data_IF_614974801240
#
_entry.id   IF_614974801240
#
_cell.length_a   1.000
_cell.length_b   1.000
_cell.length_c   1.000
_cell.angle_alpha   90.00
_cell.angle_beta   90.00
_cell.angle_gamma   90.00
#
_symmetry.space_group_name_H-M   'P 1'
#
loop_
_entity.id
_entity.type
_entity.pdbx_description
1 polymer ?
#
# COMPACT_ATOMS: atom_id res chain seq x y z
N UNK A 1 37.83 35.24 21.14
CA UNK A 1 38.01 34.06 22.25
C UNK A 1 36.50 33.87 22.63
N UNK A 2 35.53 33.24 22.53
CA UNK A 2 35.67 32.02 20.59
C UNK A 2 34.82 32.48 19.59
N UNK A 3 35.02 31.61 18.62
CA UNK A 3 34.27 31.81 17.60
C UNK A 3 33.05 30.95 17.71
N UNK A 4 31.71 31.03 17.41
CA UNK A 4 30.72 29.99 17.05
C UNK A 4 29.94 30.13 16.03
N UNK A 5 30.81 29.98 14.83
CA UNK A 5 31.05 28.96 13.72
C UNK A 5 31.14 27.72 13.92
N UNK A 6 30.17 26.74 14.41
CA UNK A 6 29.79 25.13 14.25
C UNK A 6 28.44 25.26 14.53
N UNK A 7 27.14 25.87 13.48
CA UNK A 7 26.40 24.91 14.16
C UNK A 7 26.66 23.61 13.05
N UNK A 8 26.42 22.27 13.73
CA UNK A 8 26.62 21.27 12.80
C UNK A 8 25.26 21.37 11.64
N UNK A 9 26.00 20.98 10.28
CA UNK A 9 24.96 20.62 9.39
C UNK A 9 24.01 19.76 10.21
N UNK A 10 23.00 20.43 10.73
CA UNK A 10 21.54 19.26 10.65
C UNK A 10 21.65 19.45 9.56
N UNK A 11 21.51 18.63 8.37
CA UNK A 11 20.60 18.20 7.41
C UNK A 11 19.43 17.72 7.90
N UNK A 12 18.71 18.80 8.54
CA UNK A 12 16.89 18.17 9.12
C UNK A 12 16.78 17.32 7.59
N UNK A 13 17.19 15.33 7.63
CA UNK A 13 16.38 15.09 6.95
C UNK A 13 14.86 15.71 6.81
N UNK A 14 14.26 16.26 5.78
CA UNK A 14 13.08 16.69 5.76
C UNK A 14 12.76 15.60 5.00
N UNK A 15 11.86 14.52 6.30
CA UNK A 15 11.36 13.31 6.06
C UNK A 15 10.35 14.09 4.93
N UNK A 16 10.37 13.39 3.66
CA UNK A 16 9.43 13.89 2.56
C UNK A 16 8.07 13.35 3.30
N UNK A 17 7.32 14.35 3.82
CA UNK A 17 6.17 14.15 3.69
C UNK A 17 5.40 12.89 2.95
N UNK A 18 4.77 11.64 3.02
CA UNK A 18 4.81 11.39 2.04
C UNK A 18 3.78 11.60 1.27
N UNK A 19 3.23 11.73 -0.20
CA UNK A 19 2.10 12.17 -0.70
C UNK A 19 0.94 11.43 -0.09
N UNK A 20 -0.28 11.86 -1.03
CA UNK A 20 -1.23 11.49 0.07
C UNK A 20 -1.67 10.21 -0.14
N UNK A 21 -1.26 9.78 -1.78
CA UNK A 21 -1.22 8.23 -2.05
C UNK A 21 -0.24 7.54 -1.79
N UNK A 22 0.94 7.87 -1.21
CA UNK A 22 1.92 7.33 -0.44
C UNK A 22 1.37 6.44 0.60
N UNK A 23 0.80 7.37 1.60
CA UNK A 23 0.54 7.41 2.81
C UNK A 23 -0.96 6.30 2.46
N UNK A 24 -1.56 6.11 2.07
CA UNK A 24 -2.94 4.89 1.40
C UNK A 24 -2.25 4.09 1.35
N UNK A 25 -1.24 4.31 0.29
CA UNK A 25 -0.50 2.56 0.02
C UNK A 25 0.11 2.19 1.46
N UNK A 26 0.75 3.36 2.03
CA UNK A 26 1.24 2.52 3.37
C UNK A 26 -0.16 2.08 4.20
N UNK A 27 -0.92 2.00 3.98
CA UNK A 27 -1.90 2.02 5.21
C UNK A 27 -2.76 0.38 4.14
N UNK A 28 -2.84 0.30 3.28
CA UNK A 28 -3.12 -0.86 2.87
C UNK A 28 -1.86 -1.78 3.18
N UNK A 29 -0.57 -1.36 2.75
CA UNK A 29 0.09 -2.24 3.35
C UNK A 29 0.04 -2.80 4.79
N UNK A 30 -0.17 -2.20 5.78
CA UNK A 30 -0.87 -2.09 7.49
C UNK A 30 -1.80 -3.03 7.36
N UNK A 31 -2.39 -2.90 6.29
CA UNK A 31 -3.75 -4.12 6.61
C UNK A 31 -3.18 -5.09 6.39
N UNK A 32 -2.49 -5.02 4.98
CA UNK A 32 -2.30 -6.61 4.56
C UNK A 32 -0.92 -7.43 5.49
N UNK A 33 -0.16 -6.69 6.15
CA UNK A 33 0.77 -6.93 7.40
C UNK A 33 -0.19 -7.53 8.66
N UNK A 34 -0.92 -6.99 8.95
CA UNK A 34 -1.69 -7.42 9.73
C UNK A 34 -2.99 -8.55 9.79
N UNK A 35 -3.65 -8.69 8.36
CA UNK A 35 -3.90 -9.53 8.09
C UNK A 35 -3.04 -11.13 8.06
N UNK A 36 -1.26 -10.64 7.25
CA UNK A 36 -0.78 -12.24 7.44
C UNK A 36 -0.34 -12.48 8.92
N UNK A 37 -0.33 -11.79 10.35
CA UNK A 37 0.23 -11.84 11.14
C UNK A 37 -0.93 -12.55 12.05
N UNK A 38 -2.05 -12.51 11.89
CA UNK A 38 -3.57 -13.00 12.40
C UNK A 38 -3.58 -14.23 11.45
N UNK A 39 -3.36 -14.75 10.53
CA UNK A 39 -3.51 -15.87 9.61
C UNK A 39 -2.01 -16.79 9.63
N UNK A 40 -1.23 -16.18 10.05
CA UNK A 40 0.00 -16.68 10.83
C UNK A 40 -0.25 -17.82 11.85
N UNK A 41 -0.50 -17.07 13.11
CA UNK A 41 -0.84 -17.35 14.52
C UNK A 41 -2.09 -18.17 14.42
N UNK A 42 -3.13 -18.18 13.25
CA UNK A 42 -4.22 -18.93 13.09
C UNK A 42 -3.61 -20.44 12.47
N UNK A 43 -2.37 -20.34 11.40
CA UNK A 43 -1.74 -21.26 10.66
C UNK A 43 -2.58 -21.63 9.40
N UNK A 44 -3.47 -20.18 8.95
CA UNK A 44 -4.73 -20.27 8.10
C UNK A 44 -3.60 -20.44 6.51
N UNK A 45 -3.32 -21.62 5.78
CA UNK A 45 -2.25 -21.16 4.82
C UNK A 45 -3.31 -20.87 3.37
N UNK A 46 -4.70 -21.25 3.17
CA UNK A 46 -4.86 -20.25 2.08
C UNK A 46 -5.18 -19.37 2.24
N UNK A 47 -5.22 -18.52 2.87
CA UNK A 47 -5.85 -16.73 2.98
C UNK A 47 -3.63 -16.28 3.05
N UNK A 48 -3.56 -16.93 3.55
CA UNK A 48 -1.54 -16.91 3.45
C UNK A 48 -1.09 -16.57 2.19
N UNK A 49 -1.69 -17.92 1.52
CA UNK A 49 -0.84 -18.23 -0.38
C UNK A 49 -1.73 -16.89 -0.83
N UNK A 50 -2.86 -16.78 -0.66
CA UNK A 50 -3.61 -15.89 -1.65
C UNK A 50 -2.73 -14.09 -1.30
N UNK A 51 -2.22 -13.99 -0.45
CA UNK A 51 -1.64 -12.87 -0.03
C UNK A 51 0.02 -12.77 -0.21
N UNK A 52 0.53 -14.11 -0.17
CA UNK A 52 1.95 -14.05 -0.42
C UNK A 52 1.87 -14.30 -2.45
N UNK A 53 0.71 -14.31 -2.75
CA UNK A 53 0.73 -14.19 -4.28
C UNK A 53 0.98 -12.84 -4.91
N UNK A 54 -0.02 -11.62 -4.01
CA UNK A 54 -0.18 -10.12 -4.46
C UNK A 54 0.75 -9.32 -3.84
N UNK A 55 1.53 -9.73 -2.33
CA UNK A 55 2.05 -9.19 -1.56
C UNK A 55 3.14 -9.84 -1.02
N UNK A 56 4.60 -9.08 -0.53
CA UNK A 56 5.22 -7.76 -0.93
C UNK A 56 4.60 -6.99 -2.00
N UNK A 57 3.61 -5.55 -2.13
CA UNK A 57 3.83 -5.05 -3.34
C UNK A 57 5.53 -4.22 -3.45
N UNK A 58 5.83 -5.06 -4.71
CA UNK A 58 6.91 -4.90 -5.38
C UNK A 58 6.99 -3.43 -5.62
N UNK A 59 5.34 -2.81 -6.34
CA UNK A 59 5.44 -1.58 -7.19
C UNK A 59 4.39 -1.02 -6.46
N UNK A 60 4.50 -0.02 -6.16
CA UNK A 60 3.16 0.69 -5.71
C UNK A 60 1.82 1.80 -6.68
N UNK A 61 2.12 0.93 -8.06
CA UNK A 61 1.30 1.48 -9.10
C UNK A 61 0.17 0.68 -9.01
N UNK A 62 -1.05 1.70 -9.89
CA UNK A 62 -2.29 1.31 -9.88
C UNK A 62 -2.80 -0.44 -9.93
N UNK A 63 -1.70 -0.73 -10.89
CA UNK A 63 -2.03 -2.22 -11.06
C UNK A 63 -1.81 -3.19 -10.18
N UNK A 64 -0.70 -2.66 -9.55
CA UNK A 64 -0.06 -3.77 -7.84
C UNK A 64 -1.72 -4.32 -7.06
N UNK A 65 -1.74 -1.98 -6.87
CA UNK A 65 -2.84 -2.16 -5.50
C UNK A 65 -4.13 -2.81 -6.20
N UNK A 66 -4.59 -3.21 -7.64
CA UNK A 66 -5.77 -3.29 -8.11
C UNK A 66 -5.71 -5.14 -7.95
N UNK A 67 -4.51 -5.61 -8.27
CA UNK A 67 -4.22 -6.91 -8.06
C UNK A 67 -4.50 -7.22 -6.57
N UNK A 68 -4.02 -6.68 -5.07
CA UNK A 68 -3.88 -6.70 -4.39
C UNK A 68 -5.56 -7.00 -3.76
N UNK A 69 -6.35 -6.02 -3.93
CA UNK A 69 -8.09 -5.24 -3.64
C UNK A 69 -8.62 -6.68 -4.22
N UNK A 70 -8.16 -7.06 -5.81
CA UNK A 70 -9.20 -8.35 -6.57
C UNK A 70 -8.40 -9.56 -6.04
N UNK A 71 -7.49 -10.11 -5.36
CA UNK A 71 -7.23 -10.95 -5.06
C UNK A 71 -7.82 -11.56 -3.65
N UNK A 72 -7.37 -10.03 -2.83
CA UNK A 72 -8.56 -10.28 -1.62
C UNK A 72 -9.76 -10.11 -1.76
N UNK A 73 -10.51 -9.82 -2.30
CA UNK A 73 -11.96 -9.90 -2.60
C UNK A 73 -12.19 -11.06 -3.10
N UNK A 74 -11.73 -11.65 -4.09
CA UNK A 74 -11.54 -13.21 -4.62
C UNK A 74 -11.94 -14.44 -3.31
N UNK A 75 -10.38 -13.96 -2.71
CA UNK A 75 -10.14 -14.90 -1.25
C UNK A 75 -11.31 -14.48 -0.16
N UNK A 76 -12.34 -13.42 0.17
CA UNK A 76 -13.49 -13.41 0.74
C UNK A 76 -14.84 -14.23 0.16
N UNK A 77 -14.64 -14.41 -1.28
CA UNK A 77 -15.89 -14.57 -1.82
C UNK A 77 -15.94 -16.30 -1.76
N UNK A 78 -14.21 -17.03 -2.40
CA UNK A 78 -14.08 -18.50 -2.56
C UNK A 78 -13.86 -19.14 -0.62
N UNK A 79 -13.52 -18.57 0.23
CA UNK A 79 -13.26 -19.37 1.07
C UNK A 79 -13.63 -18.07 2.35
N UNK A 80 -15.03 -17.96 2.78
CA UNK A 80 -15.42 -16.90 3.46
C UNK A 80 -15.27 -17.91 4.96
N UNK A 81 -15.60 -19.26 5.29
CA UNK A 81 -15.28 -19.85 6.27
C UNK A 81 -14.05 -20.14 6.85
N UNK A 82 -12.92 -19.71 6.44
CA UNK A 82 -11.90 -19.84 6.52
C UNK A 82 -10.74 -18.32 7.08
N UNK A 83 -11.89 -17.00 7.55
CA UNK A 83 -11.93 -15.38 7.20
C UNK A 83 -13.09 -15.77 8.43
N UNK A 84 -12.20 -15.00 9.78
CA UNK A 84 -12.68 -14.40 10.90
C UNK A 84 -13.68 -13.12 10.76
N UNK A 85 -14.46 -12.85 11.90
CA UNK A 85 -14.74 -11.59 11.69
C UNK A 85 -14.03 -10.29 11.36
N UNK A 86 -13.01 -10.30 12.21
CA UNK A 86 -11.80 -9.39 12.00
C UNK A 86 -11.29 -9.25 10.64
N UNK A 87 -10.75 -10.87 10.75
CA UNK A 87 -10.13 -10.54 8.81
C UNK A 87 -11.07 -10.21 8.01
N UNK A 88 -12.10 -10.54 7.76
CA UNK A 88 -13.17 -10.10 7.18
C UNK A 88 -13.23 -8.94 7.07
N UNK A 89 -13.53 -7.49 8.26
CA UNK A 89 -13.52 -6.64 8.39
C UNK A 89 -12.47 -5.73 7.87
N UNK A 90 -11.52 -6.17 8.01
CA UNK A 90 -10.07 -5.85 7.83
C UNK A 90 -9.61 -5.59 6.06
N UNK A 91 -10.68 -6.81 5.63
CA UNK A 91 -10.25 -7.56 3.87
C UNK A 91 -11.66 -6.32 3.29
N UNK A 92 -12.12 -5.99 3.90
CA UNK A 92 -13.63 -4.91 3.75
C UNK A 92 -12.80 -3.75 3.18
N UNK A 93 -12.42 -2.86 4.36
CA UNK A 93 -11.77 -1.39 4.43
C UNK A 93 -10.47 -1.62 3.50
N UNK A 94 -9.71 -2.51 3.15
CA UNK A 94 -8.81 -2.91 2.23
C UNK A 94 -9.58 -2.66 0.97
N UNK A 95 -10.33 -3.35 0.58
CA UNK A 95 -11.21 -3.34 -0.60
C UNK A 95 -11.30 -1.62 -0.59
N UNK A 96 -12.21 -1.18 0.24
CA UNK A 96 -12.45 0.65 -0.19
C UNK A 96 -11.50 1.14 -0.18
N UNK A 97 -10.20 1.17 0.50
CA UNK A 97 -8.48 2.01 0.13
C UNK A 97 -8.32 1.90 -1.32
N UNK A 98 -8.19 0.29 -1.11
CA UNK A 98 -8.32 0.11 -2.71
C UNK A 98 -9.01 0.71 -3.89
N UNK A 99 -10.03 0.79 -3.59
CA UNK A 99 -11.45 1.68 -4.63
C UNK A 99 -11.42 2.80 -5.11
N UNK A 100 -11.05 3.54 -3.49
CA UNK A 100 -11.00 5.18 -3.43
C UNK A 100 -9.47 5.46 -4.09
N UNK A 101 -8.27 4.75 -4.00
CA UNK A 101 -7.52 5.09 -4.58
C UNK A 101 -6.70 4.65 -5.81
N UNK A 102 -7.56 3.69 -6.64
CA UNK A 102 -7.69 3.73 -7.79
C UNK A 102 -8.30 4.99 -8.84
N UNK A 103 -9.51 5.15 -7.84
CA UNK A 103 -10.60 6.07 -8.37
C UNK A 103 -9.61 7.19 -8.51
N UNK A 104 -8.86 7.51 -8.16
CA UNK A 104 -8.05 8.73 -7.70
C UNK A 104 -6.52 8.78 -8.95
N UNK A 105 -6.71 7.57 -8.73
CA UNK A 105 -5.54 7.48 -9.90
C UNK A 105 -5.80 7.21 -11.51
N UNK A 106 -7.40 7.34 -11.82
CA UNK A 106 -8.04 7.58 -12.92
C UNK A 106 -7.84 8.66 -13.43
N UNK A 107 -8.34 9.99 -11.99
CA UNK A 107 -8.21 11.70 -11.99
C UNK A 107 -7.08 12.05 -12.41
N UNK A 108 -5.56 11.16 -12.11
CA UNK A 108 -4.46 11.82 -13.01
C UNK A 108 -4.34 12.06 -14.26
N UNK A 109 -5.09 13.73 -15.47
CA UNK A 109 -4.34 12.82 -16.51
C UNK A 109 -2.61 12.72 -16.45
N UNK A 110 -2.26 12.07 -17.02
CA UNK A 110 -0.71 12.01 -17.16
C UNK A 110 -0.37 12.85 -17.95
N UNK A 111 -0.09 13.49 -16.99
CA UNK A 111 0.66 15.35 -17.62
C UNK A 111 1.43 14.90 -17.96
N UNK A 112 1.77 14.91 -19.52
CA UNK A 112 2.60 15.32 -20.67
C UNK A 112 4.19 15.16 -20.23
N UNK A 113 4.28 14.02 -20.97
CA UNK A 113 6.00 13.59 -21.68
C UNK A 113 6.21 14.93 -22.11
N UNK A 114 6.99 15.65 -21.37
CA UNK A 114 7.81 16.78 -22.65
C UNK A 114 8.44 15.93 -23.42
N UNK A 115 8.32 16.38 -24.24
CA UNK A 115 8.85 16.03 -25.73
C UNK A 115 10.01 17.32 -25.48
N UNK A 116 11.28 16.84 -24.86
CA UNK A 116 12.43 18.17 -25.65
C UNK A 116 12.72 17.76 -26.92
N UNK A 117 11.98 18.27 -27.67
CA UNK A 117 12.87 18.80 -29.01
C UNK A 117 14.08 19.30 -28.86
N UNK A 118 15.04 18.60 -28.82
CA UNK A 118 16.22 19.65 -29.11
C UNK A 118 16.92 19.75 -30.44
N UNK A 119 17.15 20.50 -30.31
CA UNK A 119 17.40 21.00 -32.11
C UNK A 119 18.58 20.59 -32.81
#
# INVERSE_FOLDING_TARGET
MMDESKWPNRVTEMIPYPSQRETEVEHINSICFRLFDIWCERRSITPLGYLMHCWPLVDSGPKAIRRVGETLRELRKSHPMELDGEATAMLRELTECVDALLLRAVHEPQGVIEIRLSS
#
